data_IF_862922601277
#
_entry.id   IF_862922601277
#
_cell.length_a   1.000
_cell.length_b   1.000
_cell.length_c   1.000
_cell.angle_alpha   90.00
_cell.angle_beta   90.00
_cell.angle_gamma   90.00
#
_symmetry.space_group_name_H-M   'P 1'
#
loop_
_entity.id
_entity.type
_entity.pdbx_description
1 polymer ?
#
# COMPACT_ATOMS: atom_id res chain seq x y z
N UNK A 1 -6.13 16.43 -0.95
CA UNK A 1 -4.99 15.16 -1.76
C UNK A 1 -5.50 13.69 -1.81
N UNK A 2 -4.56 12.81 -2.60
CA UNK A 2 -5.49 11.55 -3.08
C UNK A 2 -5.13 10.62 -2.05
N UNK A 3 -5.98 9.68 -2.31
CA UNK A 3 -5.92 7.94 -1.85
C UNK A 3 -5.16 7.61 -3.08
N UNK A 4 -3.85 6.86 -2.61
CA UNK A 4 -2.64 6.17 -3.44
C UNK A 4 -2.68 4.60 -3.06
N UNK A 5 -3.29 3.82 -4.24
CA UNK A 5 -2.95 2.14 -3.66
C UNK A 5 -1.65 2.06 -4.13
N UNK A 6 0.07 1.62 -3.17
CA UNK A 6 0.76 0.99 -3.22
C UNK A 6 1.13 -0.68 -3.48
N UNK A 7 1.19 -1.35 -4.16
CA UNK A 7 1.22 -2.67 -4.53
C UNK A 7 3.18 -3.05 -4.13
N UNK A 8 2.55 -4.00 -3.07
CA UNK A 8 3.91 -4.12 -2.60
C UNK A 8 4.57 -2.68 -1.94
N UNK A 9 3.91 -2.83 -0.87
CA UNK A 9 3.84 -1.52 -0.19
C UNK A 9 4.88 -1.84 1.02
N UNK A 10 4.38 -3.28 1.09
CA UNK A 10 5.31 -3.94 2.69
C UNK A 10 6.91 -4.49 2.09
N UNK A 11 7.18 -4.06 0.47
CA UNK A 11 8.48 -4.36 0.33
C UNK A 11 9.47 -2.96 0.43
N UNK A 12 10.96 -3.56 0.48
CA UNK A 12 11.70 -2.31 1.21
C UNK A 12 11.62 -0.84 0.41
N UNK A 13 11.71 -0.63 -0.83
CA UNK A 13 11.35 0.15 -1.42
C UNK A 13 10.14 0.89 -1.23
N UNK A 14 8.50 -0.15 -1.19
CA UNK A 14 6.98 0.53 -1.43
C UNK A 14 6.74 0.98 0.18
N UNK A 15 7.59 0.62 1.00
CA UNK A 15 7.66 1.03 2.36
C UNK A 15 7.60 2.10 2.51
N UNK A 16 9.18 2.91 2.09
CA UNK A 16 9.61 4.64 1.77
C UNK A 16 8.63 5.12 0.86
N UNK A 17 7.87 4.52 0.07
CA UNK A 17 7.01 5.46 -0.87
C UNK A 17 5.78 5.51 0.13
N UNK A 18 5.52 4.77 0.99
CA UNK A 18 4.17 4.70 1.98
C UNK A 18 4.73 5.69 2.94
N UNK A 19 5.75 5.53 3.07
CA UNK A 19 6.14 6.77 4.21
C UNK A 19 6.21 8.37 3.66
N UNK A 20 6.63 8.33 2.55
CA UNK A 20 6.59 9.69 1.88
C UNK A 20 5.06 10.46 1.87
N UNK A 21 4.47 9.40 1.18
CA UNK A 21 3.16 9.45 0.58
C UNK A 21 2.22 9.99 2.09
N UNK A 22 2.42 9.09 3.39
CA UNK A 22 1.92 9.83 4.20
C UNK A 22 2.46 10.82 4.75
N UNK A 23 3.73 11.21 4.82
CA UNK A 23 3.92 12.66 5.33
C UNK A 23 3.64 13.91 4.35
N UNK A 24 3.76 14.01 3.39
CA UNK A 24 3.31 14.84 2.40
C UNK A 24 1.58 14.51 2.40
N UNK A 25 0.79 14.06 3.04
CA UNK A 25 -0.41 14.20 3.12
C UNK A 25 -1.79 13.33 2.50
N UNK A 26 -1.32 12.26 1.73
CA UNK A 26 -2.21 11.31 1.05
C UNK A 26 -2.79 10.53 1.90
N UNK A 27 -3.73 9.64 1.47
CA UNK A 27 -3.97 8.75 2.13
C UNK A 27 -3.57 7.18 1.47
N UNK A 28 -3.26 6.10 1.96
CA UNK A 28 -2.21 5.53 1.42
C UNK A 28 -3.28 3.81 1.64
N UNK A 29 -3.13 2.81 0.72
CA UNK A 29 -3.74 1.51 0.55
C UNK A 29 -2.40 0.80 0.32
N UNK A 30 -1.90 0.05 1.38
CA UNK A 30 -0.61 -0.98 1.25
C UNK A 30 -1.32 -1.68 0.46
N UNK A 31 -0.61 -2.84 -0.80
CA UNK A 31 -1.69 -4.05 -0.90
C UNK A 31 -0.24 -4.80 -1.69
N UNK A 32 0.14 -5.73 -0.78
CA UNK A 32 1.32 -6.66 -0.72
C UNK A 32 0.80 -8.59 -0.58
N UNK A 33 1.34 -9.30 -0.66
CA UNK A 33 0.99 -10.40 -0.57
C UNK A 33 2.26 -10.86 0.53
N UNK A 34 3.18 -10.25 0.34
CA UNK A 34 4.20 -10.30 2.10
C UNK A 34 4.90 -11.60 1.34
N UNK A 35 5.07 -12.29 0.32
CA UNK A 35 5.89 -13.12 -0.26
C UNK A 35 7.50 -12.82 -0.38
N UNK A 36 8.25 -11.05 -0.57
CA UNK A 36 8.84 -10.29 -0.37
C UNK A 36 9.23 -9.31 0.05
N UNK A 37 7.83 -8.66 0.61
CA UNK A 37 8.05 -7.59 1.93
C UNK A 37 8.11 -8.27 3.28
N UNK A 38 7.88 -7.65 4.16
CA UNK A 38 7.70 -8.11 5.57
C UNK A 38 6.87 -6.89 6.30
N UNK A 39 5.96 -7.41 6.86
CA UNK A 39 5.09 -6.25 7.87
C UNK A 39 5.49 -5.60 8.67
N UNK A 40 7.02 -5.59 9.13
CA UNK A 40 7.86 -4.89 9.91
C UNK A 40 8.21 -3.67 8.98
N UNK A 41 7.83 -3.67 7.86
CA UNK A 41 8.76 -2.57 7.11
C UNK A 41 7.41 -1.39 7.07
N UNK A 42 6.06 -1.84 7.77
CA UNK A 42 5.09 -0.97 7.70
C UNK A 42 4.21 -1.00 9.10
N UNK A 43 4.99 -1.39 10.24
CA UNK A 43 4.33 -1.98 11.38
C UNK A 43 4.11 -0.19 11.93
N UNK A 44 5.03 0.62 11.57
CA UNK A 44 4.75 1.78 12.16
C UNK A 44 3.82 2.58 11.42
N UNK A 45 3.76 2.29 10.59
CA UNK A 45 1.82 3.45 10.27
C UNK A 45 1.07 2.45 10.36
N UNK A 46 0.91 1.37 11.26
CA UNK A 46 -0.44 0.93 11.81
C UNK A 46 -1.04 2.15 12.78
N UNK A 47 -2.21 2.22 12.87
CA UNK A 47 -2.91 2.97 13.85
C UNK A 47 -2.61 4.60 13.43
N UNK A 48 -2.06 4.86 12.17
CA UNK A 48 -2.23 5.81 11.44
C UNK A 48 -3.37 6.14 10.62
N UNK A 49 -4.53 7.20 11.00
CA UNK A 49 -5.71 7.18 10.55
C UNK A 49 -5.66 7.39 8.68
N UNK A 50 -4.99 7.59 8.07
CA UNK A 50 -4.99 7.74 6.61
C UNK A 50 -3.83 6.48 5.60
N UNK A 51 -3.18 5.45 6.81
CA UNK A 51 -3.25 4.33 6.03
C UNK A 51 -3.80 2.98 6.37
N UNK A 52 -4.05 1.93 5.54
CA UNK A 52 -4.77 0.82 5.52
C UNK A 52 -3.53 0.15 4.96
N UNK A 53 -3.66 -1.13 5.34
CA UNK A 53 -2.72 -2.34 5.18
C UNK A 53 -3.75 -3.28 4.15
N UNK A 54 -4.07 -3.91 3.23
CA UNK A 54 -4.25 -4.90 2.49
C UNK A 54 -3.90 -6.22 2.23
N UNK A 55 -3.31 -7.66 2.89
CA UNK A 55 -3.09 -8.61 2.06
C UNK A 55 -3.40 -8.74 1.16
N UNK A 56 -2.89 -9.32 0.08
CA UNK A 56 -3.68 -9.98 -1.28
C UNK A 56 -2.72 -10.19 -1.99
N UNK A 57 -2.95 -10.61 -3.60
CA UNK A 57 -2.38 -11.18 -4.35
C UNK A 57 -2.58 -10.33 -6.18
N UNK A 58 -1.85 -9.37 -6.41
CA UNK A 58 -2.39 -8.53 -7.40
C UNK A 58 -2.51 -9.58 -8.74
N UNK A 59 -2.41 -10.91 -8.78
CA UNK A 59 -3.03 -11.70 -9.52
C UNK A 59 -4.55 -12.07 -9.76
N UNK A 60 -5.20 -11.95 -8.42
CA UNK A 60 -6.46 -11.75 -8.05
C UNK A 60 -6.62 -10.43 -8.19
N UNK A 61 -7.48 -10.50 -9.54
CA UNK A 61 -7.99 -9.27 -10.08
C UNK A 61 -9.36 -8.57 -9.49
N UNK A 62 -10.48 -9.02 -9.02
CA UNK A 62 -11.42 -9.31 -8.25
C UNK A 62 -10.73 -8.15 -6.79
N UNK A 63 -10.05 -8.74 -6.39
CA UNK A 63 -9.35 -8.51 -4.53
C UNK A 63 -8.60 -7.32 -5.11
N UNK A 64 -7.73 -7.23 -6.10
CA UNK A 64 -7.09 -6.04 -6.34
C UNK A 64 -8.18 -4.89 -6.93
N UNK A 65 -9.11 -5.59 -7.57
CA UNK A 65 -10.03 -3.74 -7.68
C UNK A 65 -10.68 -3.38 -6.55
N UNK A 66 -10.98 -4.47 -5.51
CA UNK A 66 -11.68 -4.16 -4.06
C UNK A 66 -10.76 -2.88 -4.10
N UNK A 67 -9.54 -2.96 -3.10
CA UNK A 67 -8.38 -2.34 -3.44
C UNK A 67 -8.27 -0.96 -3.65
N UNK A 68 -8.60 -1.02 -5.15
CA UNK A 68 -8.15 0.00 -5.68
C UNK A 68 -9.48 1.36 -5.46
N UNK A 69 -10.24 0.90 -5.44
CA UNK A 69 -11.72 1.85 -4.52
C UNK A 69 -11.41 2.81 -4.18
N UNK A 70 -11.77 3.73 -4.59
CA UNK A 70 -11.72 5.20 -4.07
C UNK A 70 -10.24 5.50 -4.31
N UNK A 71 -9.55 4.80 -4.50
CA UNK A 71 -7.89 5.31 -5.20
C UNK A 71 -7.68 6.26 -6.38
N UNK A 72 -7.03 7.70 -6.26
CA UNK A 72 -6.83 8.55 -7.29
C UNK A 72 -5.92 7.77 -8.07
N UNK A 73 -4.58 7.33 -7.54
CA UNK A 73 -3.37 7.51 -8.02
C UNK A 73 -3.28 5.29 -7.74
N UNK A 74 -2.38 4.72 -8.85
CA UNK A 74 -1.55 3.60 -7.81
C UNK A 74 -0.53 3.39 -8.46
N UNK A 75 0.60 3.14 -7.21
CA UNK A 75 2.02 3.12 -7.18
C UNK A 75 2.33 2.01 -7.02
N UNK A 76 2.81 1.29 -8.47
CA UNK A 76 3.14 -0.53 -8.76
C UNK A 76 4.20 -1.28 -8.30
N UNK A 77 4.72 -1.39 -7.41
CA UNK A 77 5.96 -1.58 -6.30
C UNK A 77 6.23 -2.85 -6.31
N UNK A 78 5.09 -4.04 -6.56
CA UNK A 78 5.12 -5.30 -6.89
C UNK A 78 5.93 -5.83 -8.47
N UNK A 79 6.91 -6.94 -7.91
CA UNK A 79 7.46 -7.87 -9.17
C UNK A 79 6.00 -8.06 -10.05
#
# INVERSE_FOLDING_TARGET
MGRVLVTGGAGFIGSHICDKLIEIGHEVVCYDNLMTGYKENIEHLEGNINFSFIEGDIRDEADLKKAMKGCTHVSHQAA
#
